data_IF_525186517276
#
_entry.id   IF_525186517276
#
_cell.length_a   1.000
_cell.length_b   1.000
_cell.length_c   1.000
_cell.angle_alpha   90.00
_cell.angle_beta   90.00
_cell.angle_gamma   90.00
#
_symmetry.space_group_name_H-M   'P 1'
#
loop_
_entity.id
_entity.type
_entity.pdbx_description
1 polymer ?
#
# COMPACT_ATOMS: atom_id res chain seq x y z
N UNK A 1 29.44 23.77 36.62
CA UNK A 1 28.98 22.39 36.15
C UNK A 1 28.79 22.49 34.49
N UNK A 2 29.39 21.45 33.95
CA UNK A 2 28.88 21.42 32.72
C UNK A 2 28.33 20.77 31.76
N UNK A 3 27.24 21.41 31.62
CA UNK A 3 25.85 19.85 30.53
C UNK A 3 25.95 19.61 29.75
N UNK A 4 26.54 18.42 29.46
CA UNK A 4 26.80 18.26 27.75
C UNK A 4 25.67 17.64 26.57
N UNK A 5 25.22 18.86 26.28
CA UNK A 5 23.89 17.77 25.12
C UNK A 5 25.04 16.58 24.49
N UNK A 6 24.27 15.72 24.43
CA UNK A 6 24.26 14.40 23.37
C UNK A 6 23.65 14.80 21.84
N UNK A 7 24.55 14.43 21.13
CA UNK A 7 24.35 14.95 19.49
C UNK A 7 22.96 13.35 19.48
N UNK A 8 22.04 13.88 18.64
CA UNK A 8 21.33 12.98 17.79
C UNK A 8 22.07 12.23 17.13
N UNK A 9 21.98 10.88 17.25
CA UNK A 9 22.58 9.66 15.82
C UNK A 9 21.75 9.91 14.85
N UNK A 10 22.72 10.32 13.77
CA UNK A 10 22.43 10.65 12.05
C UNK A 10 22.03 9.79 11.46
N UNK A 11 20.79 8.84 10.93
CA UNK A 11 20.47 7.95 10.40
C UNK A 11 21.30 7.79 9.16
N UNK A 12 21.56 6.67 8.48
CA UNK A 12 22.98 6.85 7.43
C UNK A 12 21.87 6.89 6.02
N UNK A 13 22.06 7.56 5.32
CA UNK A 13 21.11 7.91 3.92
C UNK A 13 21.61 6.96 3.06
N UNK A 14 22.98 6.60 3.23
CA UNK A 14 23.11 5.49 2.06
C UNK A 14 22.52 4.05 2.55
N UNK A 15 22.11 3.68 3.64
CA UNK A 15 21.76 2.13 3.81
C UNK A 15 20.54 2.53 3.50
N UNK A 16 19.29 3.58 4.00
CA UNK A 16 18.21 3.60 3.28
C UNK A 16 18.17 3.98 1.38
N UNK A 17 19.01 4.70 1.28
CA UNK A 17 18.82 4.13 -0.25
C UNK A 17 18.95 2.85 -1.11
N UNK A 18 19.92 2.38 -0.50
CA UNK A 18 20.23 1.22 -1.16
C UNK A 18 18.83 -0.03 -0.41
N UNK A 19 18.49 -0.05 0.36
CA UNK A 19 16.94 -0.96 0.81
C UNK A 19 15.94 -0.74 -0.23
N UNK A 20 15.37 0.63 -0.72
CA UNK A 20 14.73 1.73 -1.08
C UNK A 20 14.74 0.66 -2.55
N UNK A 21 16.74 0.74 -3.42
CA UNK A 21 16.74 0.01 -4.60
C UNK A 21 16.30 -1.13 -4.60
N UNK A 22 16.45 -2.11 -2.91
CA UNK A 22 16.14 -3.56 -3.10
C UNK A 22 14.65 -3.78 -3.29
N UNK A 23 14.06 -2.92 -2.08
CA UNK A 23 12.41 -3.17 -2.53
C UNK A 23 11.70 -3.17 -3.83
N UNK A 24 12.26 -1.96 -4.60
CA UNK A 24 11.95 -1.47 -6.23
C UNK A 24 12.36 -2.70 -6.69
N UNK A 25 12.82 -2.96 -7.01
CA UNK A 25 13.74 -4.22 -7.71
C UNK A 25 12.69 -5.38 -7.46
N UNK A 26 12.86 -5.95 -6.13
CA UNK A 26 12.17 -7.25 -5.52
C UNK A 26 10.39 -6.78 -6.36
N UNK A 27 9.88 -5.49 -6.20
CA UNK A 27 8.25 -6.16 -6.49
C UNK A 27 8.37 -6.18 -8.14
N UNK A 28 9.60 -5.25 -8.79
CA UNK A 28 9.33 -5.71 -10.44
C UNK A 28 9.84 -6.39 -10.96
N UNK A 29 10.74 -7.82 -10.14
CA UNK A 29 10.95 -9.04 -10.36
C UNK A 29 9.59 -9.95 -9.59
N UNK A 30 8.63 -9.92 -8.54
CA UNK A 30 7.67 -10.31 -8.80
C UNK A 30 6.09 -10.72 -9.46
N UNK A 31 6.48 -8.81 -10.34
CA UNK A 31 5.63 -8.67 -10.86
C UNK A 31 5.95 -9.62 -12.62
N UNK A 32 7.09 -10.04 -12.43
CA UNK A 32 7.56 -11.07 -14.09
C UNK A 32 7.92 -9.85 -14.86
N UNK A 33 8.41 -8.87 -14.69
CA UNK A 33 8.71 -7.07 -15.59
C UNK A 33 7.65 -7.02 -16.37
N UNK A 34 6.17 -7.32 -15.83
CA UNK A 34 4.81 -6.77 -16.36
C UNK A 34 4.88 -5.57 -15.87
N UNK A 35 5.04 -4.58 -16.51
CA UNK A 35 4.93 -3.20 -16.68
C UNK A 35 3.97 -2.40 -15.79
N UNK A 36 2.79 -2.91 -16.75
CA UNK A 36 1.16 -2.56 -16.30
C UNK A 36 1.15 -2.92 -14.50
N UNK A 37 1.15 -3.99 -14.45
CA UNK A 37 1.22 -4.39 -12.94
C UNK A 37 2.04 -4.16 -12.30
N UNK A 38 3.43 -4.24 -12.38
CA UNK A 38 4.05 -3.44 -11.32
C UNK A 38 4.09 -1.74 -11.34
N UNK A 39 3.23 -0.95 -12.36
CA UNK A 39 2.88 0.06 -12.04
C UNK A 39 2.06 0.11 -11.14
N UNK A 40 0.86 -0.78 -11.10
CA UNK A 40 0.00 -0.69 -10.22
C UNK A 40 0.09 -0.96 -8.80
N UNK A 41 0.79 -2.58 -8.74
CA UNK A 41 1.06 -2.83 -7.55
C UNK A 41 1.72 -1.53 -6.91
N UNK A 42 3.22 -0.82 -7.21
CA UNK A 42 3.62 0.03 -6.48
C UNK A 42 2.95 1.10 -6.50
N UNK A 43 1.32 1.59 -6.89
CA UNK A 43 0.97 2.58 -6.44
C UNK A 43 0.25 2.39 -5.19
N UNK A 44 -0.39 0.73 -5.45
CA UNK A 44 -1.65 0.43 -4.29
C UNK A 44 -1.68 0.34 -3.19
N UNK A 45 0.02 -0.62 -3.70
CA UNK A 45 0.16 -1.25 -2.02
C UNK A 45 1.26 -0.65 -0.99
N UNK A 46 0.90 -0.60 0.10
CA UNK A 46 1.69 -0.09 1.43
C UNK A 46 3.44 -0.63 1.20
N UNK A 47 4.41 -0.16 0.47
CA UNK A 47 5.61 -0.52 0.03
C UNK A 47 6.29 -0.45 1.26
N UNK A 48 5.97 -0.12 2.60
CA UNK A 48 6.49 0.14 4.20
C UNK A 48 5.15 -0.32 4.66
N UNK A 49 4.90 -1.93 5.41
CA UNK A 49 4.06 -1.74 5.89
C UNK A 49 4.05 -1.54 7.34
N UNK A 50 4.95 -0.89 8.13
CA UNK A 50 4.76 -0.20 9.53
C UNK A 50 4.09 0.97 9.26
N UNK A 51 3.61 1.84 7.93
CA UNK A 51 2.77 2.90 7.88
C UNK A 51 1.45 2.43 8.45
N UNK A 52 1.06 1.63 8.08
CA UNK A 52 -0.72 0.71 8.38
C UNK A 52 -1.01 0.84 9.50
N UNK A 53 -1.03 2.17 10.16
CA UNK A 53 -1.30 2.87 11.70
C UNK A 53 -2.89 2.53 11.59
N UNK A 54 -3.52 2.86 10.29
CA UNK A 54 -5.21 2.76 10.54
C UNK A 54 -6.06 1.34 10.72
N UNK A 55 -6.70 1.12 11.50
CA UNK A 55 -7.25 -0.13 11.53
C UNK A 55 -7.83 0.09 10.41
N UNK A 56 -8.64 -1.69 9.35
CA UNK A 56 -9.50 -1.11 8.42
C UNK A 56 -10.80 -1.12 8.74
N UNK A 57 -11.64 -0.81 9.51
CA UNK A 57 -12.75 -0.40 9.93
C UNK A 57 -13.28 0.90 10.20
N UNK A 58 -11.94 1.40 11.03
CA UNK A 58 -11.76 3.25 11.23
C UNK A 58 -11.43 3.72 9.34
N UNK A 59 -11.03 3.17 8.58
CA UNK A 59 -11.31 3.35 7.29
C UNK A 59 -12.12 3.46 6.39
N UNK A 60 -13.16 2.37 6.57
CA UNK A 60 -14.29 2.30 5.69
C UNK A 60 -15.36 3.54 6.63
N UNK A 61 -15.53 3.02 7.93
CA UNK A 61 -16.27 4.40 8.07
C UNK A 61 -16.04 5.57 7.76
N UNK A 62 -14.75 6.37 7.65
CA UNK A 62 -14.51 7.16 7.29
C UNK A 62 -14.72 7.54 5.90
N UNK A 63 -14.75 6.44 5.03
CA UNK A 63 -14.76 6.69 3.38
C UNK A 63 -16.07 6.45 3.17
N UNK A 64 -17.04 5.55 3.95
CA UNK A 64 -18.39 5.75 3.82
C UNK A 64 -19.41 6.82 4.25
N UNK A 65 -18.73 7.67 5.29
CA UNK A 65 -19.34 8.91 5.99
C UNK A 65 -18.94 10.21 4.33
N UNK A 66 -18.00 9.92 4.18
CA UNK A 66 -17.40 10.78 2.76
C UNK A 66 -18.54 10.35 1.67
N UNK A 67 -18.94 9.93 1.57
CA UNK A 67 -19.49 9.02 0.45
C UNK A 67 -20.97 9.41 0.74
N UNK A 68 -21.29 9.49 1.68
CA UNK A 68 -22.53 9.79 2.19
C UNK A 68 -23.06 11.73 1.98
N UNK A 69 -21.69 12.00 2.35
CA UNK A 69 -21.64 13.69 2.26
C UNK A 69 -21.83 14.11 0.61
N UNK A 70 -21.66 13.42 -0.20
CA UNK A 70 -21.17 13.43 -1.32
C UNK A 70 -19.60 13.53 -2.08
N UNK A 71 -18.59 13.44 -0.95
CA UNK A 71 -17.32 13.72 -1.13
C UNK A 71 -16.94 12.78 -1.85
N UNK A 72 -16.82 12.96 -3.23
CA UNK A 72 -16.72 11.87 -3.92
C UNK A 72 -14.92 11.09 -4.11
N UNK A 73 -13.98 12.07 -3.93
CA UNK A 73 -12.69 12.24 -3.73
C UNK A 73 -12.14 11.80 -2.32
N UNK A 74 -12.88 12.01 -1.52
CA UNK A 74 -12.28 11.43 -0.01
C UNK A 74 -12.69 10.34 0.06
N UNK A 75 -13.82 9.90 -0.79
CA UNK A 75 -14.65 8.70 -0.63
C UNK A 75 -13.47 7.85 -0.95
N UNK A 76 -13.00 8.16 -2.51
CA UNK A 76 -12.01 7.41 -3.47
C UNK A 76 -10.79 6.99 -2.96
N UNK A 77 -10.08 8.13 -2.22
CA UNK A 77 -8.85 7.90 -1.63
C UNK A 77 -8.76 6.91 -0.21
N UNK A 78 -10.32 7.01 0.64
CA UNK A 78 -10.58 6.01 2.05
C UNK A 78 -11.02 4.60 0.97
N UNK A 79 -11.64 4.02 0.20
CA UNK A 79 -11.49 3.19 -0.34
C UNK A 79 -10.06 2.67 -1.12
N UNK A 80 -9.38 3.31 -1.63
CA UNK A 80 -8.07 2.72 -2.07
C UNK A 80 -7.35 2.33 -1.15
N UNK A 81 -7.13 3.16 0.35
CA UNK A 81 -6.30 2.48 1.50
C UNK A 81 -7.25 1.46 1.94
N UNK A 82 -8.20 1.10 2.02
CA UNK A 82 -8.83 0.01 2.24
C UNK A 82 -8.58 -0.95 1.19
N UNK A 83 -8.46 -0.65 -0.10
CA UNK A 83 -7.90 -1.83 -0.87
C UNK A 83 -6.95 -2.43 -0.69
N UNK A 84 -5.64 -1.17 -0.25
CA UNK A 84 -4.25 -1.22 0.00
C UNK A 84 -4.15 -2.11 1.28
N UNK A 85 -4.77 -2.04 2.01
CA UNK A 85 -4.96 -2.71 3.48
C UNK A 85 -5.25 -4.38 2.86
N UNK A 86 -6.21 -4.57 2.07
CA UNK A 86 -6.78 -5.96 1.77
C UNK A 86 -5.82 -7.01 1.47
N UNK A 87 -5.03 -5.87 0.40
CA UNK A 87 -3.40 -6.53 -0.42
C UNK A 87 -2.91 -6.80 0.77
N UNK A 88 -2.51 -6.07 1.68
CA UNK A 88 -2.13 -6.57 2.81
C UNK A 88 -2.21 -7.47 3.88
N UNK A 89 -3.42 -7.46 3.88
CA UNK A 89 -4.08 -8.79 4.50
C UNK A 89 -4.19 -10.69 3.75
N UNK A 90 -4.08 -10.04 2.33
CA UNK A 90 -3.81 -10.88 1.91
C UNK A 90 -5.63 -11.57 1.74
N UNK A 91 -6.53 -10.43 1.62
CA UNK A 91 -7.76 -10.40 1.51
C UNK A 91 -8.51 -10.09 0.07
N UNK A 92 -8.90 -11.36 -0.44
CA UNK A 92 -8.88 -10.86 -1.97
C UNK A 92 -10.63 -10.52 -2.19
N UNK A 93 -11.25 -10.36 -1.23
CA UNK A 93 -12.65 -10.13 -1.42
C UNK A 93 -12.69 -8.75 -1.41
N UNK A 94 -12.19 -8.73 -0.25
CA UNK A 94 -11.68 -7.21 0.25
C UNK A 94 -10.96 -6.21 -0.79
N UNK A 95 -9.96 -6.81 -1.57
CA UNK A 95 -9.25 -6.15 -2.85
C UNK A 95 -10.05 -5.81 -4.13
N UNK A 96 -11.38 -6.75 -4.23
CA UNK A 96 -12.18 -6.76 -5.25
C UNK A 96 -13.53 -5.54 -5.08
N UNK A 97 -13.60 -5.38 -3.62
CA UNK A 97 -14.70 -4.58 -3.17
C UNK A 97 -14.12 -3.34 -3.44
N UNK A 98 -13.10 -2.92 -2.21
CA UNK A 98 -12.76 -1.43 -1.96
C UNK A 98 -11.94 -1.49 -3.04
N UNK A 99 -11.17 -1.61 -3.91
CA UNK A 99 -10.93 -1.01 -5.42
C UNK A 99 -11.96 -1.08 -6.34
N UNK A 100 -12.76 -1.19 -6.23
CA UNK A 100 -14.11 -1.45 -7.32
C UNK A 100 -14.61 -0.19 -6.60
N UNK A 101 -15.31 0.14 -5.73
CA UNK A 101 -16.15 1.31 -5.15
C UNK A 101 -14.56 2.39 -5.32
N UNK A 102 -13.03 2.12 -5.06
CA UNK A 102 -12.45 3.57 -5.47
C UNK A 102 -12.55 4.23 -6.84
N UNK A 103 -12.40 3.26 -7.69
CA UNK A 103 -12.65 3.28 -9.06
C UNK A 103 -14.10 3.55 -9.20
N UNK A 104 -15.12 3.75 -9.32
CA UNK A 104 -16.32 3.94 -9.42
C UNK A 104 -16.02 5.20 -9.06
N UNK A 105 -15.45 5.87 -7.96
CA UNK A 105 -15.36 7.47 -7.73
C UNK A 105 -14.65 8.21 -8.52
N UNK A 106 -12.99 7.44 -9.18
CA UNK A 106 -12.01 8.02 -9.81
C UNK A 106 -12.33 8.26 -11.63
N UNK A 107 -13.23 7.56 -11.68
CA UNK A 107 -13.57 6.79 -13.35
C UNK A 107 -11.96 6.58 -13.95
N UNK A 108 -12.24 7.18 -14.84
CA UNK A 108 -10.80 6.94 -15.76
C UNK A 108 -9.67 7.55 -14.94
N UNK A 109 -9.55 8.38 -14.16
CA UNK A 109 -8.18 9.26 -13.82
C UNK A 109 -6.93 8.15 -13.11
N UNK A 110 -7.96 6.81 -12.98
CA UNK A 110 -6.52 5.99 -11.97
C UNK A 110 -6.72 4.59 -12.31
N UNK A 111 -6.41 4.14 -13.74
CA UNK A 111 -6.35 2.79 -14.70
C UNK A 111 -5.70 1.79 -13.92
N UNK A 112 -4.90 2.04 -12.87
CA UNK A 112 -4.29 1.21 -12.10
C UNK A 112 -5.23 -0.05 -11.19
N UNK A 113 -6.74 0.75 -10.78
CA UNK A 113 -7.35 0.27 -9.92
C UNK A 113 -8.25 -1.04 -11.04
N UNK A 114 -7.96 -1.04 -12.48
CA UNK A 114 -8.67 -1.80 -13.39
C UNK A 114 -7.76 -2.81 -13.69
N UNK A 115 -6.10 -2.55 -13.35
CA UNK A 115 -5.28 -3.53 -13.65
C UNK A 115 -5.18 -4.56 -12.13
N UNK A 116 -5.16 -3.92 -11.17
CA UNK A 116 -5.61 -4.98 -9.90
C UNK A 116 -7.06 -5.66 -10.02
N UNK A 117 -7.94 -4.81 -10.54
CA UNK A 117 -9.32 -5.89 -10.55
C UNK A 117 -9.43 -7.08 -11.49
N UNK A 118 -8.97 -6.86 -12.53
CA UNK A 118 -8.62 -7.69 -13.76
C UNK A 118 -7.69 -8.94 -13.70
N UNK A 119 -7.38 -8.82 -12.27
CA UNK A 119 -5.61 -9.66 -11.69
C UNK A 119 -5.74 -9.68 -10.35
N UNK A 120 -6.71 -9.45 -9.61
CA UNK A 120 -6.71 -9.49 -8.50
C UNK A 120 -6.24 -10.65 -7.43
N UNK A 121 -6.67 -11.82 -8.08
CA UNK A 121 -5.80 -13.07 -7.51
C UNK A 121 -4.66 -13.01 -7.83
N UNK A 122 -3.46 -12.88 -9.00
CA UNK A 122 -2.21 -12.38 -9.18
C UNK A 122 -1.91 -11.32 -8.10
N UNK A 123 -2.40 -9.80 -8.23
CA UNK A 123 -2.27 -9.17 -7.19
C UNK A 123 -1.61 -9.38 -5.68
N UNK A 124 -3.15 -10.36 -5.30
CA UNK A 124 -2.97 -10.71 -3.87
C UNK A 124 -1.93 -11.50 -3.75
N UNK A 125 -1.88 -12.44 -4.27
CA UNK A 125 -0.17 -13.82 -4.48
C UNK A 125 1.10 -13.04 -4.81
N UNK A 126 1.41 -12.13 -5.23
CA UNK A 126 2.60 -11.01 -5.48
C UNK A 126 2.52 -10.27 -4.02
N UNK A 127 1.14 -9.51 -3.57
CA UNK A 127 1.52 -8.90 -2.24
C UNK A 127 1.96 -9.73 -0.95
N UNK A 128 1.36 -10.90 -0.89
CA UNK A 128 1.62 -12.06 -0.07
C UNK A 128 3.14 -12.10 0.15
N UNK A 129 3.62 -12.26 -0.87
CA UNK A 129 5.23 -12.95 -0.98
C UNK A 129 5.81 -11.34 -0.99
N UNK A 130 5.83 -10.16 -1.63
CA UNK A 130 6.08 -9.33 -1.04
C UNK A 130 5.96 -8.96 0.72
N UNK A 131 5.35 -8.74 1.18
CA UNK A 131 4.91 -8.99 2.52
C UNK A 131 5.64 -9.87 3.56
N UNK A 132 5.50 -10.98 3.11
CA UNK A 132 6.18 -12.09 3.74
C UNK A 132 7.86 -11.78 3.98
N UNK A 133 8.31 -11.43 2.82
CA UNK A 133 9.66 -11.00 2.67
C UNK A 133 10.14 -9.76 2.94
N UNK A 134 9.13 -8.91 3.29
CA UNK A 134 9.51 -7.48 3.67
C UNK A 134 8.85 -6.54 4.92
N UNK A 135 7.95 -7.64 5.35
CA UNK A 135 6.62 -7.64 6.59
C UNK A 135 7.31 -8.19 7.41
N UNK A 136 8.22 -9.14 7.87
CA UNK A 136 8.98 -9.76 8.68
C UNK A 136 10.35 -9.47 8.96
N UNK A 137 10.78 -8.36 8.56
CA UNK A 137 11.66 -7.51 8.91
C UNK A 137 11.71 -6.07 10.25
N UNK A 138 10.63 -6.59 10.64
CA UNK A 138 10.27 -5.41 12.14
C UNK A 138 9.70 -6.27 13.18
N UNK A 139 10.03 -7.64 13.13
CA UNK A 139 9.88 -8.62 14.55
C UNK A 139 10.72 -8.81 15.06
N UNK A 140 12.29 -8.73 14.80
CA UNK A 140 13.43 -9.27 15.36
C UNK A 140 13.49 -7.56 16.63
N UNK A 141 12.64 -7.99 17.75
CA UNK A 141 12.95 -7.20 18.75
C UNK A 141 13.67 -8.35 19.61
#
# INVERSE_FOLDING_TARGET
>A
MKLGFGKPKQKDPSLEINAQSVVANRLKELCGGDGDLYTAMSRLMFLDPKKITTPLDRVLTEAQSFEAQGNKLRAEVGYRIAGGISLYKGDLDGVKKYFEKAALFAGDSHPEYQVILKRSDEAVSIARKYYDEFGSLGTQS
#
